data_IF_629977314326
#
_entry.id   IF_629977314326
#
_cell.length_a   1.000
_cell.length_b   1.000
_cell.length_c   1.000
_cell.angle_alpha   90.00
_cell.angle_beta   90.00
_cell.angle_gamma   90.00
#
_symmetry.space_group_name_H-M   'P 1'
#
loop_
_entity.id
_entity.type
_entity.pdbx_description
1 polymer ?
#
# COMPACT_ATOMS: atom_id res chain seq x y z
N UNK A 1 -13.35 -20.76 9.94
CA UNK A 1 -12.18 -21.52 9.43
C UNK A 1 -11.94 -22.33 10.21
N UNK A 2 -11.22 -22.55 11.44
CA UNK A 2 -10.93 -23.39 12.15
C UNK A 2 -11.56 -24.91 12.19
N UNK A 3 -13.14 -24.76 12.33
CA UNK A 3 -13.88 -25.83 12.08
C UNK A 3 -14.07 -26.10 10.27
N UNK A 4 -13.60 -25.23 9.47
CA UNK A 4 -13.98 -25.80 8.12
C UNK A 4 -12.77 -26.90 7.86
N UNK A 5 -11.20 -26.31 8.40
CA UNK A 5 -10.18 -27.41 8.37
C UNK A 5 -9.97 -28.95 9.21
N UNK A 6 -11.53 -28.82 10.10
CA UNK A 6 -11.07 -30.07 10.87
C UNK A 6 -12.43 -30.79 9.71
N UNK A 7 -12.92 -30.74 9.17
CA UNK A 7 -13.96 -31.11 7.97
C UNK A 7 -13.78 -31.60 6.74
N UNK A 8 -12.54 -30.92 6.16
CA UNK A 8 -11.97 -31.58 4.58
C UNK A 8 -11.07 -32.84 4.64
N UNK A 9 -11.97 -33.76 3.74
CA UNK A 9 -11.60 -35.39 4.22
C UNK A 9 -9.61 -35.06 3.13
N UNK A 10 -9.08 -35.77 3.46
CA UNK A 10 -7.29 -35.62 3.41
C UNK A 10 -7.13 -36.00 1.69
N UNK A 11 -8.08 -36.33 1.06
CA UNK A 11 -7.96 -36.59 -0.36
C UNK A 11 -7.71 -34.99 -1.07
N UNK A 12 -8.78 -33.92 -0.51
CA UNK A 12 -9.05 -32.58 -0.97
C UNK A 12 -7.44 -31.57 -0.16
N UNK A 13 -7.15 -32.60 0.74
CA UNK A 13 -6.17 -31.48 1.55
C UNK A 13 -4.24 -31.29 0.41
N UNK A 14 -4.57 -32.94 -0.13
CA UNK A 14 -3.02 -33.19 -0.79
C UNK A 14 -2.87 -31.97 -2.14
N UNK A 15 -3.86 -31.48 -2.59
CA UNK A 15 -3.54 -29.88 -3.43
C UNK A 15 -3.25 -28.37 -2.82
N UNK A 16 -3.82 -28.88 -1.34
CA UNK A 16 -2.84 -27.37 -0.99
C UNK A 16 -0.79 -27.46 -0.45
N UNK A 17 -0.86 -28.75 -0.63
CA UNK A 17 0.83 -28.96 -0.23
C UNK A 17 1.67 -29.01 -1.79
N UNK A 18 2.81 -28.43 -1.38
CA UNK A 18 4.06 -28.41 -2.26
C UNK A 18 4.08 -29.86 -2.78
N UNK A 19 4.33 -29.70 -4.47
CA UNK A 19 4.22 -31.34 -5.10
C UNK A 19 5.05 -32.51 -4.24
N UNK A 20 6.45 -31.69 -3.60
CA UNK A 20 7.37 -32.32 -3.34
C UNK A 20 6.53 -33.78 -1.92
N UNK A 21 5.92 -33.01 -1.44
CA UNK A 21 5.35 -33.35 -0.24
C UNK A 21 3.69 -34.34 -0.63
N UNK A 22 3.52 -34.28 -2.15
CA UNK A 22 2.29 -34.73 -2.39
C UNK A 22 2.31 -36.52 -2.36
N UNK A 23 3.47 -37.02 -2.51
CA UNK A 23 4.02 -38.21 -2.69
C UNK A 23 3.97 -38.60 -1.62
N UNK A 24 5.06 -38.11 -0.84
CA UNK A 24 5.01 -38.74 0.93
C UNK A 24 4.42 -38.22 1.83
N UNK A 25 2.90 -37.30 1.06
CA UNK A 25 2.27 -37.48 2.37
C UNK A 25 1.46 -39.05 2.40
N UNK A 26 0.99 -40.15 2.05
CA UNK A 26 0.47 -41.53 2.14
C UNK A 26 1.79 -41.92 3.03
N UNK A 27 2.98 -41.97 3.32
CA UNK A 27 3.89 -42.58 3.80
C UNK A 27 3.92 -41.71 5.20
N UNK A 28 4.06 -40.39 6.02
CA UNK A 28 3.80 -39.37 6.75
C UNK A 28 2.45 -39.49 7.34
N UNK A 29 1.49 -39.99 6.81
CA UNK A 29 0.44 -39.58 7.66
C UNK A 29 0.22 -41.15 8.50
N UNK A 30 0.38 -41.28 9.41
CA UNK A 30 -0.49 -42.10 10.37
C UNK A 30 -1.18 -43.54 9.69
N UNK A 31 -0.43 -45.00 10.11
CA UNK A 31 -1.55 -46.03 9.72
C UNK A 31 -3.04 -45.95 9.80
N UNK A 32 -3.46 -45.69 10.92
CA UNK A 32 -4.87 -45.34 11.34
C UNK A 32 -5.84 -44.13 10.41
N UNK A 33 -4.67 -43.42 9.14
CA UNK A 33 -5.27 -42.38 8.55
C UNK A 33 -5.29 -42.98 6.90
N UNK A 34 -4.96 -44.14 6.84
CA UNK A 34 -4.60 -44.27 5.20
C UNK A 34 -6.24 -45.20 5.20
N UNK A 35 -6.90 -44.59 4.51
CA UNK A 35 -8.25 -45.23 4.33
C UNK A 35 -7.86 -46.67 3.87
N UNK A 36 -8.37 -47.79 4.86
CA UNK A 36 -8.66 -48.57 4.86
C UNK A 36 -10.23 -48.97 4.12
N UNK A 37 -10.00 -49.27 2.41
CA UNK A 37 -10.96 -49.92 1.54
C UNK A 37 -12.28 -50.24 2.51
N UNK A 38 -11.91 -50.97 3.26
CA UNK A 38 -13.05 -52.54 4.20
C UNK A 38 -13.41 -51.70 5.29
N UNK A 39 -13.40 -50.12 5.71
CA UNK A 39 -14.92 -49.79 6.82
C UNK A 39 -15.86 -48.97 6.16
N UNK A 40 -16.80 -49.35 6.92
CA UNK A 40 -18.28 -48.67 6.68
C UNK A 40 -18.23 -47.43 6.95
N UNK A 41 -19.31 -46.50 5.83
CA UNK A 41 -19.12 -45.36 5.91
C UNK A 41 -19.53 -44.30 6.72
N UNK A 42 -20.49 -45.23 7.33
CA UNK A 42 -20.95 -44.58 9.14
C UNK A 42 -19.77 -44.61 10.29
N UNK A 43 -18.67 -45.39 10.24
CA UNK A 43 -17.57 -45.14 11.07
C UNK A 43 -16.81 -43.92 10.68
N UNK A 44 -17.11 -43.83 9.91
CA UNK A 44 -16.21 -42.55 8.98
C UNK A 44 -16.36 -41.18 9.78
N UNK A 45 -17.32 -40.99 10.49
CA UNK A 45 -18.26 -39.85 10.96
C UNK A 45 -17.70 -39.05 12.11
N UNK A 46 -16.12 -39.66 12.60
CA UNK A 46 -15.63 -39.09 13.63
C UNK A 46 -14.18 -39.10 13.33
N UNK A 47 -13.67 -39.40 12.86
CA UNK A 47 -12.13 -39.16 12.51
C UNK A 47 -11.78 -37.48 12.32
N UNK A 48 -12.00 -36.95 13.06
CA UNK A 48 -11.14 -35.24 12.89
C UNK A 48 -9.85 -35.44 13.02
N UNK A 49 -9.55 -34.55 12.10
CA UNK A 49 -8.01 -34.54 11.69
C UNK A 49 -7.52 -33.59 12.69
N UNK A 50 -6.55 -33.70 13.40
CA UNK A 50 -6.04 -31.90 14.22
C UNK A 50 -4.89 -32.13 13.61
N UNK A 51 -4.14 -30.63 13.36
CA UNK A 51 -2.83 -30.31 12.98
C UNK A 51 -1.60 -30.83 13.85
N UNK A 52 -2.46 -30.59 15.04
CA UNK A 52 -1.12 -31.34 15.86
C UNK A 52 -0.70 -32.63 16.07
N UNK A 53 -1.69 -33.65 15.21
CA UNK A 53 -1.13 -34.58 15.02
C UNK A 53 -0.09 -34.96 13.61
N UNK A 54 0.31 -33.95 13.34
CA UNK A 54 1.42 -33.79 12.38
C UNK A 54 2.52 -33.61 12.32
N UNK A 55 4.19 -34.03 11.92
CA UNK A 55 4.93 -33.41 11.72
C UNK A 55 4.82 -32.05 12.05
N UNK A 56 5.88 -31.00 12.77
CA UNK A 56 5.97 -29.72 12.71
C UNK A 56 5.89 -29.14 11.41
N UNK A 57 6.85 -29.27 11.27
CA UNK A 57 7.18 -28.45 10.16
C UNK A 57 5.46 -28.39 8.59
N UNK A 58 5.20 -29.91 8.65
CA UNK A 58 3.83 -30.16 7.37
C UNK A 58 2.88 -28.69 8.26
N UNK A 59 2.77 -29.39 9.78
CA UNK A 59 1.79 -28.44 10.29
C UNK A 59 1.71 -26.70 9.66
N UNK A 60 2.87 -26.70 10.21
CA UNK A 60 3.75 -24.77 10.14
C UNK A 60 3.72 -24.80 8.34
N UNK A 61 4.22 -25.33 7.71
CA UNK A 61 4.20 -25.07 6.05
C UNK A 61 2.39 -25.12 6.04
N UNK A 62 1.68 -25.90 6.15
CA UNK A 62 0.01 -25.97 6.25
C UNK A 62 -0.56 -24.16 6.57
N UNK A 63 -0.11 -23.96 7.64
CA UNK A 63 -0.67 -22.80 8.52
C UNK A 63 0.38 -21.42 8.29
N UNK A 64 1.22 -21.73 7.41
CA UNK A 64 1.82 -20.78 6.34
C UNK A 64 1.00 -20.09 5.27
N UNK A 65 0.17 -20.65 4.69
CA UNK A 65 -0.28 -20.09 3.39
C UNK A 65 -1.94 -19.52 4.01
N UNK A 66 -2.10 -19.49 5.31
CA UNK A 66 -3.44 -18.52 5.71
C UNK A 66 -2.84 -16.93 5.68
N UNK A 67 -3.80 -15.88 5.68
CA UNK A 67 -3.58 -14.98 5.76
C UNK A 67 -4.27 -14.53 7.15
N UNK A 68 -3.73 -13.74 7.87
CA UNK A 68 -3.39 -13.14 8.97
C UNK A 68 -4.82 -13.02 9.89
N UNK A 69 -5.59 -12.79 9.70
CA UNK A 69 -7.18 -13.35 10.10
C UNK A 69 -7.45 -14.62 9.90
N UNK A 70 -6.95 -15.43 9.10
CA UNK A 70 -7.28 -17.24 9.47
C UNK A 70 -6.54 -17.60 10.37
N UNK A 71 -5.26 -16.85 10.29
CA UNK A 71 -3.59 -17.57 11.52
C UNK A 71 -4.07 -16.99 12.61
N UNK A 72 -5.01 -15.81 12.64
CA UNK A 72 -5.72 -15.52 14.38
C UNK A 72 -6.53 -16.38 14.89
N UNK A 73 -7.35 -16.75 13.79
CA UNK A 73 -8.51 -17.54 14.38
C UNK A 73 -8.13 -18.75 14.35
N UNK A 74 -6.74 -19.52 13.81
CA UNK A 74 -6.61 -20.91 14.15
C UNK A 74 -6.09 -20.61 15.57
N UNK A 75 -5.16 -19.70 15.76
CA UNK A 75 -4.48 -19.74 17.21
C UNK A 75 -5.94 -20.33 18.31
N UNK A 76 -6.77 -20.11 18.11
CA UNK A 76 -8.06 -20.21 19.11
C UNK A 76 -7.99 -21.85 19.20
N UNK A 77 -7.74 -22.39 18.50
CA UNK A 77 -7.69 -24.03 18.04
C UNK A 77 -6.36 -24.35 18.21
N UNK A 78 -5.53 -24.09 17.52
CA UNK A 78 -4.29 -24.61 17.44
C UNK A 78 -3.18 -23.09 18.05
N UNK A 79 -3.33 -22.89 19.66
CA UNK A 79 -2.40 -21.51 19.99
C UNK A 79 -0.99 -22.12 19.45
N UNK A 80 -0.64 -23.52 19.74
CA UNK A 80 0.96 -23.53 19.66
C UNK A 80 1.76 -23.38 18.59
N UNK A 81 1.19 -24.30 17.67
CA UNK A 81 1.41 -23.94 16.10
C UNK A 81 0.94 -22.47 15.37
N UNK A 82 -0.30 -21.79 15.66
CA UNK A 82 -0.77 -20.77 15.16
C UNK A 82 -0.14 -19.39 15.71
N UNK A 83 0.06 -19.33 16.92
CA UNK A 83 0.69 -18.64 17.61
C UNK A 83 3.07 -18.33 17.48
N UNK A 84 3.00 -19.51 16.54
CA UNK A 84 4.60 -19.67 16.16
C UNK A 84 5.17 -18.35 15.27
N UNK A 85 6.37 -17.77 16.50
CA UNK A 85 7.02 -16.61 15.91
C UNK A 85 7.61 -16.37 13.95
N UNK A 86 8.27 -17.60 13.72
CA UNK A 86 8.29 -17.77 12.42
C UNK A 86 7.27 -17.69 11.24
N UNK A 87 6.14 -18.34 11.75
CA UNK A 87 5.18 -17.81 11.09
C UNK A 87 4.69 -16.16 10.98
N UNK A 88 4.96 -16.03 11.59
CA UNK A 88 3.91 -14.54 11.75
C UNK A 88 5.51 -13.45 11.55
N UNK A 89 6.68 -13.82 11.45
CA UNK A 89 7.90 -13.06 10.62
C UNK A 89 7.58 -13.38 9.50
N UNK A 90 7.66 -14.41 8.97
CA UNK A 90 7.18 -14.79 7.60
C UNK A 90 5.83 -13.85 7.19
N UNK A 91 4.44 -13.63 7.70
CA UNK A 91 3.71 -12.51 7.43
C UNK A 91 3.58 -11.65 7.63
N UNK A 92 4.27 -11.07 8.57
CA UNK A 92 5.32 -9.55 8.76
C UNK A 92 5.95 -9.22 7.72
N UNK A 93 7.07 -9.60 7.17
CA UNK A 93 7.81 -9.90 5.65
C UNK A 93 7.04 -9.42 4.41
N UNK A 94 6.01 -10.44 4.75
CA UNK A 94 5.16 -10.77 3.43
C UNK A 94 4.11 -9.19 2.93
N UNK A 95 3.49 -8.72 4.12
CA UNK A 95 2.60 -7.82 4.13
C UNK A 95 3.11 -6.53 4.37
N UNK A 96 4.40 -6.35 5.20
CA UNK A 96 5.24 -5.18 5.10
C UNK A 96 6.84 -5.37 5.04
N UNK A 97 7.05 -4.89 3.74
CA UNK A 97 8.43 -5.39 3.61
C UNK A 97 9.20 -5.21 4.19
N UNK A 98 9.59 -3.85 4.51
CA UNK A 98 10.44 -3.16 4.67
C UNK A 98 9.71 -2.38 6.94
N UNK A 99 10.48 -2.51 7.83
CA UNK A 99 10.07 -1.95 8.95
C UNK A 99 11.96 -1.88 9.90
N UNK A 100 12.34 -0.64 10.67
CA UNK A 100 13.70 -0.94 11.12
C UNK A 100 13.54 -2.09 12.04
N UNK A 101 12.71 -2.32 12.62
CA UNK A 101 12.80 -3.18 13.86
C UNK A 101 13.24 -4.43 13.33
N UNK A 102 12.99 -4.75 11.56
CA UNK A 102 13.61 -6.08 11.77
C UNK A 102 15.34 -6.39 11.37
N UNK A 103 16.23 -5.40 11.55
CA UNK A 103 17.64 -5.47 11.64
C UNK A 103 17.80 -5.62 13.25
N UNK A 104 16.57 -4.88 14.25
CA UNK A 104 17.22 -4.90 15.82
C UNK A 104 16.47 -5.68 16.75
N UNK A 105 15.35 -6.15 16.40
CA UNK A 105 14.61 -7.52 16.65
C UNK A 105 15.07 -8.57 17.65
N UNK A 106 16.31 -8.71 17.53
CA UNK A 106 16.78 -9.64 18.33
C UNK A 106 17.60 -9.75 19.56
N UNK A 107 17.89 -8.18 19.84
CA UNK A 107 18.70 -6.99 21.01
C UNK A 107 17.01 -6.85 22.09
N UNK A 108 16.20 -7.45 21.07
CA UNK A 108 15.06 -6.66 21.96
C UNK A 108 14.76 -8.01 23.14
N UNK A 109 14.35 -7.89 24.26
CA UNK A 109 14.04 -9.05 24.97
C UNK A 109 11.98 -9.10 25.29
N UNK A 110 11.50 -9.76 25.17
CA UNK A 110 10.27 -10.59 24.91
C UNK A 110 9.91 -9.53 23.63
N UNK A 111 10.47 -9.63 22.41
CA UNK A 111 9.82 -9.59 21.14
C UNK A 111 9.08 -10.48 20.70
N UNK A 112 8.02 -9.89 19.71
CA UNK A 112 6.76 -11.16 19.58
C UNK A 112 6.17 -10.23 17.99
N UNK A 113 6.33 -11.44 16.55
CA UNK A 113 6.72 -11.02 15.30
C UNK A 113 4.45 -11.01 15.01
N UNK A 114 4.11 -11.63 16.15
CA UNK A 114 3.03 -11.61 16.60
C UNK A 114 2.18 -9.98 16.99
N UNK A 115 2.66 -9.53 18.24
CA UNK A 115 2.32 -8.12 18.50
C UNK A 115 2.87 -7.23 17.50
N UNK A 116 4.21 -7.17 16.79
CA UNK A 116 4.60 -6.16 15.56
C UNK A 116 3.59 -6.49 14.76
N UNK A 117 3.46 -7.45 14.06
CA UNK A 117 2.01 -7.28 13.42
C UNK A 117 1.21 -6.44 13.21
N UNK A 118 0.22 -6.61 14.37
CA UNK A 118 -1.00 -5.94 15.52
C UNK A 118 -0.33 -4.44 15.18
N UNK A 119 0.66 -3.87 15.92
CA UNK A 119 1.15 -3.16 16.01
C UNK A 119 1.57 -1.91 14.51
N UNK A 120 1.94 -2.72 13.74
CA UNK A 120 2.40 -2.73 11.98
C UNK A 120 0.66 -2.24 11.76
N UNK A 121 -0.16 -2.63 11.63
CA UNK A 121 -1.42 -2.60 10.90
C UNK A 121 -2.22 -1.90 11.63
N UNK A 122 -2.47 -1.37 13.25
CA UNK A 122 -2.68 -0.12 14.35
C UNK A 122 -2.16 0.97 13.23
N UNK A 123 -0.74 1.19 13.43
CA UNK A 123 0.10 2.05 12.75
C UNK A 123 -0.16 2.59 11.01
N UNK A 124 -0.53 1.76 10.20
CA UNK A 124 -1.27 1.54 8.81
C UNK A 124 -2.80 2.25 9.08
N UNK A 125 -3.48 2.04 10.00
CA UNK A 125 -4.77 2.63 9.93
C UNK A 125 -4.62 3.86 10.97
N UNK A 126 -3.66 3.92 11.61
CA UNK A 126 -2.93 5.47 12.42
C UNK A 126 -3.04 6.44 10.98
N UNK A 127 -1.46 5.86 10.00
CA UNK A 127 -1.39 6.66 8.99
C UNK A 127 -2.23 6.99 8.13
N UNK A 128 -3.21 6.32 8.08
CA UNK A 128 -4.64 6.64 6.66
C UNK A 128 -5.23 7.41 7.57
N UNK A 129 -5.92 7.33 8.84
CA UNK A 129 -6.41 8.79 9.54
C UNK A 129 -5.29 10.21 9.31
N UNK A 130 -4.31 9.94 9.90
CA UNK A 130 -3.37 11.17 10.24
C UNK A 130 -1.93 10.44 9.94
N UNK A 131 -1.59 11.30 8.77
CA UNK A 131 0.25 10.91 8.01
C UNK A 131 1.18 11.03 9.25
N UNK A 132 1.18 12.00 9.92
CA UNK A 132 2.13 12.71 10.82
C UNK A 132 2.01 11.40 12.15
N UNK A 133 0.60 11.47 12.35
CA UNK A 133 1.00 11.00 13.68
C UNK A 133 0.96 9.10 13.24
N UNK A 134 0.69 8.90 12.18
CA UNK A 134 0.63 7.20 11.99
C UNK A 134 2.38 6.75 12.22
N UNK A 135 3.58 7.80 11.11
CA UNK A 135 4.83 8.25 11.22
C UNK A 135 5.32 8.29 12.87
N UNK A 136 4.99 8.92 13.70
CA UNK A 136 5.07 9.17 15.26
C UNK A 136 5.34 7.94 16.12
N UNK A 137 3.80 6.99 15.66
CA UNK A 137 3.35 5.75 16.34
C UNK A 137 4.65 5.01 16.32
N UNK A 138 4.89 4.77 14.79
CA UNK A 138 6.05 3.85 14.45
C UNK A 138 7.15 4.28 15.15
N UNK A 139 7.79 5.84 15.41
CA UNK A 139 8.82 6.03 15.91
C UNK A 139 8.65 5.50 17.37
N UNK A 140 7.75 6.27 17.84
CA UNK A 140 7.69 5.82 19.29
C UNK A 140 7.37 4.35 19.53
N UNK A 141 6.86 3.83 19.17
CA UNK A 141 6.57 2.33 19.25
C UNK A 141 8.28 1.30 18.90
N UNK A 142 8.85 2.46 18.48
CA UNK A 142 10.40 2.00 17.58
C UNK A 142 10.39 0.83 16.84
N UNK A 143 9.77 0.90 15.95
CA UNK A 143 9.10 -0.14 14.94
C UNK A 143 9.97 0.51 13.43
N UNK A 144 9.98 2.06 13.33
CA UNK A 144 10.51 2.74 12.49
C UNK A 144 11.96 3.74 12.74
N UNK A 145 13.13 3.34 12.34
CA UNK A 145 13.77 4.71 12.84
C UNK A 145 13.34 5.79 12.50
N UNK A 146 13.50 6.98 13.16
CA UNK A 146 13.65 8.55 12.72
C UNK A 146 14.66 8.73 11.95
N UNK A 147 14.84 8.05 10.37
CA UNK A 147 15.86 8.80 10.00
C UNK A 147 15.19 8.55 8.33
N UNK A 148 15.53 9.58 7.67
CA UNK A 148 15.16 9.99 5.85
C UNK A 148 14.97 8.79 5.66
N UNK A 149 15.85 7.98 5.03
CA UNK A 149 15.78 6.97 4.42
C UNK A 149 14.87 5.99 4.89
N UNK A 150 14.95 5.69 5.93
CA UNK A 150 14.13 4.33 6.56
C UNK A 150 12.89 5.01 6.46
N UNK A 151 12.21 6.31 6.67
CA UNK A 151 11.12 6.75 6.37
C UNK A 151 10.37 6.69 4.84
N UNK A 152 11.29 6.91 3.95
CA UNK A 152 11.35 7.02 2.79
C UNK A 152 11.22 5.60 2.27
N UNK A 153 11.78 4.54 2.65
CA UNK A 153 11.61 3.36 2.37
C UNK A 153 10.47 2.75 2.25
N UNK A 154 9.87 3.04 4.23
CA UNK A 154 8.96 2.57 4.40
C UNK A 154 7.53 3.15 3.98
N UNK A 155 7.58 4.38 3.12
CA UNK A 155 6.46 4.78 2.66
C UNK A 155 6.80 4.37 1.16
N UNK A 156 7.69 4.06 0.61
CA UNK A 156 7.67 3.75 -0.52
C UNK A 156 6.97 1.82 -0.75
N UNK A 157 7.88 1.06 -0.22
CA UNK A 157 7.41 -0.09 0.19
C UNK A 157 5.78 -0.62 0.76
N UNK A 158 5.53 -0.10 1.41
CA UNK A 158 4.46 -0.13 2.26
C UNK A 158 3.62 -0.74 1.68
N UNK A 159 2.28 -1.65 1.53
CA UNK A 159 0.90 -1.41 0.60
C UNK A 159 0.06 -1.13 1.21
N UNK A 160 -1.23 -0.02 0.65
CA UNK A 160 -2.11 -0.09 1.16
C UNK A 160 -1.83 1.07 2.30
N UNK A 161 -0.94 2.28 2.28
CA UNK A 161 -1.05 3.47 2.92
C UNK A 161 -2.24 4.07 1.98
N UNK A 162 -2.61 5.25 2.18
CA UNK A 162 -3.81 6.30 2.08
C UNK A 162 -2.90 7.32 1.03
N UNK A 163 -2.89 7.28 -0.02
CA UNK A 163 -2.49 7.82 -1.29
C UNK A 163 -2.38 9.99 -0.63
N UNK A 164 -3.61 10.02 -0.10
CA UNK A 164 -3.81 11.28 0.07
C UNK A 164 -2.86 11.74 1.89
N UNK A 165 -2.88 10.86 2.18
CA UNK A 165 -2.01 11.21 3.81
C UNK A 165 -0.45 10.97 3.43
N UNK A 166 -0.18 9.90 2.26
CA UNK A 166 1.23 9.62 2.01
C UNK A 166 1.29 11.02 0.95
N UNK A 167 0.80 11.61 0.34
CA UNK A 167 1.14 13.26 -0.27
C UNK A 167 1.40 13.87 0.91
N UNK A 168 0.17 14.29 1.83
CA UNK A 168 0.62 14.99 2.78
C UNK A 168 1.60 15.03 3.75
N UNK A 169 2.03 13.70 3.80
CA UNK A 169 3.59 13.73 4.93
C UNK A 169 4.81 14.35 3.70
N UNK A 170 4.66 14.04 2.85
CA UNK A 170 5.79 14.14 1.54
C UNK A 170 5.47 15.55 1.40
N UNK A 171 4.52 16.29 1.08
CA UNK A 171 4.56 17.59 1.03
C UNK A 171 5.08 18.48 2.24
N UNK A 172 4.90 17.71 3.58
CA UNK A 172 5.45 18.41 4.67
C UNK A 172 6.98 17.95 4.95
N UNK A 173 7.65 17.06 4.38
CA UNK A 173 9.22 16.78 4.41
C UNK A 173 9.55 16.40 3.17
N UNK A 174 10.23 17.24 2.07
CA UNK A 174 10.76 17.80 1.33
C UNK A 174 12.12 16.79 0.76
N UNK A 175 12.54 16.35 1.98
CA UNK A 175 14.04 15.45 2.06
C UNK A 175 13.56 14.23 2.01
N UNK A 176 11.98 13.70 2.27
CA UNK A 176 11.80 12.10 2.33
C UNK A 176 11.31 12.16 1.03
N UNK A 177 10.09 13.11 0.12
CA UNK A 177 9.98 13.28 -1.05
C UNK A 177 11.33 13.20 -1.73
N UNK A 178 12.10 13.31 -1.70
CA UNK A 178 13.75 13.60 -2.81
C UNK A 178 13.94 12.08 -2.71
N UNK A 179 14.02 11.11 -1.45
CA UNK A 179 14.64 10.06 -1.05
C UNK A 179 13.60 9.10 -1.69
N UNK A 180 12.11 9.34 -1.55
CA UNK A 180 10.84 8.25 -2.01
C UNK A 180 10.80 8.33 -3.61
N UNK A 181 11.52 9.41 -4.11
CA UNK A 181 11.22 9.82 -5.37
C UNK A 181 12.69 8.87 -5.91
N UNK A 182 13.71 8.92 -5.56
CA UNK A 182 14.90 8.41 -5.51
C UNK A 182 14.88 6.52 -6.01
N UNK A 183 14.07 6.22 -4.91
CA UNK A 183 13.35 4.54 -4.54
C UNK A 183 12.83 4.19 -5.71
N UNK A 184 12.10 4.62 -6.55
CA UNK A 184 11.33 4.81 -7.66
C UNK A 184 12.26 4.11 -8.90
N UNK A 185 11.44 2.82 -9.51
CA UNK A 185 12.68 2.14 -10.84
C UNK A 185 11.34 3.04 -11.77
N UNK A 186 12.20 3.83 -12.60
CA UNK A 186 11.76 4.11 -13.74
C UNK A 186 12.50 3.82 -15.02
N UNK A 187 12.84 2.59 -14.86
CA UNK A 187 14.24 2.32 -16.39
C UNK A 187 13.26 1.82 -17.08
N UNK A 188 13.63 1.99 -18.41
CA UNK A 188 12.82 1.95 -19.58
C UNK A 188 10.99 2.10 -19.64
N UNK A 189 10.59 2.74 -18.46
CA UNK A 189 9.52 3.37 -18.41
C UNK A 189 8.84 4.22 -19.45
N UNK A 190 7.96 4.43 -19.92
CA UNK A 190 7.44 5.55 -20.89
C UNK A 190 7.26 7.11 -20.30
N UNK A 191 7.64 8.00 -20.15
CA UNK A 191 7.05 9.04 -19.60
C UNK A 191 5.89 9.32 -19.21
N UNK A 192 5.15 9.49 -19.96
CA UNK A 192 3.51 9.76 -19.44
C UNK A 192 2.57 8.55 -18.59
N UNK A 193 3.49 6.88 -19.03
CA UNK A 193 2.88 5.91 -18.06
C UNK A 193 3.54 6.00 -16.83
N UNK A 194 4.89 6.56 -16.81
CA UNK A 194 5.93 6.83 -15.09
C UNK A 194 5.11 7.99 -14.78
N UNK A 195 4.53 9.12 -15.37
CA UNK A 195 3.37 10.12 -15.02
C UNK A 195 2.79 9.56 -13.79
N UNK A 196 1.81 8.63 -14.74
CA UNK A 196 0.28 7.76 -14.13
C UNK A 196 0.34 7.12 -12.77
N UNK A 197 1.46 6.66 -13.16
CA UNK A 197 1.98 5.54 -11.64
C UNK A 197 2.28 6.46 -10.79
N UNK A 198 3.10 7.87 -10.84
CA UNK A 198 3.56 8.83 -9.97
C UNK A 198 2.45 9.30 -9.20
N UNK A 199 1.19 9.97 -10.10
CA UNK A 199 0.20 10.70 -9.90
C UNK A 199 -0.84 9.69 -8.71
N UNK A 200 -0.79 8.28 -9.33
CA UNK A 200 -1.59 6.99 -8.78
C UNK A 200 -1.07 7.33 -7.30
N UNK A 201 -0.01 7.30 -6.63
CA UNK A 201 0.43 7.44 -5.68
C UNK A 201 0.52 8.64 -4.91
N UNK A 202 0.57 9.84 -5.40
CA UNK A 202 0.63 10.95 -5.04
C UNK A 202 -0.24 11.92 -5.79
N UNK A 203 -1.84 11.89 -5.46
CA UNK A 203 -2.74 12.49 -5.85
C UNK A 203 -2.60 14.13 -5.81
N UNK A 204 -2.90 14.50 -7.58
CA UNK A 204 -2.56 16.33 -6.93
C UNK A 204 -3.33 16.71 -5.87
N UNK A 205 -2.95 17.86 -5.21
CA UNK A 205 -3.32 18.58 -3.94
C UNK A 205 -4.52 18.86 -4.32
N UNK A 206 -5.69 19.30 -3.60
CA UNK A 206 -6.55 20.55 -3.82
C UNK A 206 -6.41 21.69 -3.48
N UNK A 207 -5.11 21.98 -2.74
CA UNK A 207 -5.12 23.55 -1.98
C UNK A 207 -3.96 24.45 -2.71
N UNK A 208 -2.57 23.38 -2.71
CA UNK A 208 -1.37 23.65 -3.00
C UNK A 208 -0.95 23.00 -4.03
N UNK A 209 -1.47 22.92 -5.37
CA UNK A 209 -1.02 22.46 -6.59
C UNK A 209 0.62 23.53 -6.84
N UNK A 210 0.53 24.68 -6.69
CA UNK A 210 1.77 25.74 -6.85
C UNK A 210 2.52 25.33 -6.60
N UNK A 211 2.69 24.77 -5.57
CA UNK A 211 3.89 24.62 -4.43
C UNK A 211 4.58 23.41 -4.78
N UNK A 212 3.81 21.86 -4.48
CA UNK A 212 4.05 20.53 -3.93
C UNK A 212 4.53 20.14 -5.86
N UNK A 213 3.60 20.37 -6.97
CA UNK A 213 3.46 19.78 -8.09
C UNK A 213 5.10 20.70 -8.99
N UNK A 214 5.08 21.48 -9.08
CA UNK A 214 6.52 21.84 -9.48
C UNK A 214 7.75 21.16 -8.65
N UNK A 215 7.71 21.04 -7.42
CA UNK A 215 8.92 20.15 -6.55
C UNK A 215 8.84 19.07 -7.20
N UNK A 216 7.73 18.63 -6.68
CA UNK A 216 7.74 17.23 -7.32
C UNK A 216 8.06 16.27 -8.86
N UNK A 217 7.82 17.01 -9.66
CA UNK A 217 8.10 17.20 -11.11
C UNK A 217 9.82 17.42 -11.17
N UNK A 218 10.00 18.37 -10.53
CA UNK A 218 11.65 18.79 -11.11
C UNK A 218 12.16 17.53 -10.56
N UNK A 219 12.17 16.95 -9.37
CA UNK A 219 12.50 15.32 -8.52
C UNK A 219 12.40 14.22 -9.26
N UNK A 220 11.29 14.43 -9.86
CA UNK A 220 10.41 13.44 -10.81
C UNK A 220 11.64 13.43 -12.18
N UNK A 221 11.98 14.71 -13.21
CA UNK A 221 12.14 14.42 -14.55
C UNK A 221 13.90 14.69 -14.08
N UNK A 222 14.66 15.21 -12.87
CA UNK A 222 16.18 14.62 -12.68
C UNK A 222 16.34 12.92 -12.33
N UNK A 223 15.27 12.33 -11.59
CA UNK A 223 15.56 11.06 -11.42
C UNK A 223 15.26 10.10 -13.06
N UNK A 224 13.79 10.37 -13.74
CA UNK A 224 13.52 9.70 -14.62
C UNK A 224 14.63 9.72 -15.81
N UNK A 225 15.67 10.59 -16.37
CA UNK A 225 16.74 11.32 -17.01
C UNK A 225 17.76 10.14 -16.29
N UNK A 226 18.02 10.30 -15.01
CA UNK A 226 19.17 9.48 -14.44
C UNK A 226 19.25 7.43 -14.97
N UNK A 227 17.35 7.31 -14.80
CA UNK A 227 16.82 5.79 -14.65
C UNK A 227 17.13 5.90 -16.39
N UNK A 228 16.98 6.93 -17.40
CA UNK A 228 16.88 6.83 -18.85
C UNK A 228 18.04 7.68 -19.54
N UNK A 229 19.28 7.11 -19.28
CA UNK A 229 20.19 8.01 -19.91
C UNK A 229 20.23 7.90 -21.53
N UNK A 230 19.69 6.94 -22.01
CA UNK A 230 19.74 6.08 -23.57
C UNK A 230 18.32 7.29 -24.17
N UNK A 231 17.48 8.05 -23.54
CA UNK A 231 16.40 8.95 -24.36
C UNK A 231 17.16 10.35 -24.83
N UNK A 232 18.75 10.74 -24.10
CA UNK A 232 19.52 11.80 -24.47
C UNK A 232 18.57 12.93 -23.84
N UNK A 233 17.58 13.06 -23.21
CA UNK A 233 16.95 14.11 -22.53
C UNK A 233 17.44 14.77 -21.63
N UNK A 234 17.47 16.07 -21.29
CA UNK A 234 18.03 16.81 -20.20
C UNK A 234 16.95 16.77 -19.35
N UNK A 235 16.90 16.83 -17.80
CA UNK A 235 16.44 16.75 -16.55
C UNK A 235 15.07 18.32 -16.63
N UNK A 236 15.78 19.69 -17.13
CA UNK A 236 14.93 20.59 -17.88
C UNK A 236 13.66 20.39 -18.84
N UNK A 237 14.50 19.44 -19.79
CA UNK A 237 13.51 19.60 -21.01
C UNK A 237 12.54 18.58 -20.43
N UNK A 238 12.66 17.34 -19.91
CA UNK A 238 11.79 16.63 -19.26
C UNK A 238 10.49 17.14 -18.24
N UNK A 239 11.05 18.17 -17.57
CA UNK A 239 10.33 18.59 -16.32
C UNK A 239 9.38 19.51 -17.37
N UNK A 240 9.45 20.22 -18.44
CA UNK A 240 8.47 21.32 -19.16
C UNK A 240 7.74 19.92 -20.34
N UNK A 241 7.83 18.24 -20.55
CA UNK A 241 7.04 18.01 -20.98
C UNK A 241 6.19 16.89 -19.94
N UNK A 242 6.59 17.24 -18.70
CA UNK A 242 5.77 17.12 -17.94
C UNK A 242 4.39 17.41 -17.91
N UNK A 243 5.01 19.07 -17.50
CA UNK A 243 3.67 20.04 -18.11
C UNK A 243 2.94 19.86 -18.74
N UNK A 244 3.71 19.66 -20.06
CA UNK A 244 2.56 19.69 -21.17
C UNK A 244 1.69 18.44 -20.99
N UNK A 245 1.99 17.21 -20.37
CA UNK A 245 1.75 16.44 -20.63
C UNK A 245 0.11 15.97 -19.65
N UNK A 246 0.47 17.05 -18.23
CA UNK A 246 -0.56 17.27 -17.49
C UNK A 246 -1.30 18.22 -18.06
N UNK A 247 -1.12 19.25 -18.78
CA UNK A 247 -2.50 20.61 -19.31
C UNK A 247 -3.04 19.58 -20.49
N UNK A 248 -2.47 18.44 -20.72
CA UNK A 248 -2.90 17.53 -22.31
C UNK A 248 -4.08 16.79 -21.34
N UNK A 249 -3.64 15.93 -20.35
CA UNK A 249 -4.75 15.67 -19.17
C UNK A 249 -5.80 16.42 -18.93
N UNK A 250 -5.65 17.51 -18.63
CA UNK A 250 -6.49 18.31 -17.75
C UNK A 250 -7.37 18.24 -18.71
N UNK A 251 -7.01 18.84 -20.10
CA UNK A 251 -7.72 19.34 -21.52
C UNK A 251 -8.73 18.12 -21.65
N UNK A 252 -8.46 17.02 -21.68
CA UNK A 252 -9.42 15.92 -21.92
C UNK A 252 -9.90 15.38 -21.00
N UNK A 253 -9.87 16.02 -19.59
CA UNK A 253 -10.25 15.45 -18.19
C UNK A 253 -11.81 16.87 -18.13
N UNK A 254 -11.70 17.82 -18.33
CA UNK A 254 -12.40 18.63 -17.91
C UNK A 254 -13.36 19.02 -19.36
N UNK A 255 -15.03 19.09 -18.77
CA UNK A 255 -15.88 18.66 -19.60
C UNK A 255 -16.18 20.12 -20.02
N UNK A 256 -15.73 21.20 -19.72
CA UNK A 256 -16.05 22.46 -19.54
C UNK A 256 -15.08 23.15 -21.04
N UNK A 257 -14.24 22.01 -21.55
CA UNK A 257 -13.16 22.65 -22.94
C UNK A 257 -14.27 21.51 -23.97
N UNK A 258 -14.76 22.18 -25.01
CA UNK A 258 -15.46 21.67 -25.72
C UNK A 258 -14.71 21.06 -27.14
N UNK A 259 -13.63 21.86 -27.60
CA UNK A 259 -12.41 22.08 -28.70
C UNK A 259 -11.25 21.49 -28.13
N UNK A 260 -11.26 20.02 -27.88
CA UNK A 260 -9.76 19.71 -26.99
C UNK A 260 -9.21 19.16 -28.28
N UNK A 261 -7.56 19.80 -27.74
CA UNK A 261 -6.41 19.94 -28.02
C UNK A 261 -6.49 18.93 -28.97
N UNK A 262 -6.31 18.80 -30.57
CA UNK A 262 -5.71 18.38 -31.56
C UNK A 262 -4.28 17.56 -31.34
N UNK A 263 -3.67 16.03 -31.95
CA UNK A 263 -2.06 15.59 -31.55
C UNK A 263 -1.28 16.79 -32.37
N UNK A 264 -1.92 17.83 -33.03
CA UNK A 264 -0.87 18.71 -34.54
C UNK A 264 -1.09 19.89 -33.38
N UNK A 265 -2.11 20.32 -32.63
CA UNK A 265 -1.81 21.60 -31.52
C UNK A 265 -0.83 21.40 -30.27
N UNK A 266 -0.87 20.24 -29.99
CA UNK A 266 -0.14 19.51 -29.05
C UNK A 266 1.17 19.65 -29.14
N UNK A 267 1.69 18.65 -30.82
CA UNK A 267 2.85 19.00 -30.99
C UNK A 267 3.70 20.53 -31.52
N UNK A 268 2.73 21.53 -31.68
CA UNK A 268 3.19 22.33 -32.16
C UNK A 268 3.41 23.46 -30.61
N UNK A 269 2.54 23.20 -29.70
CA UNK A 269 2.73 23.97 -28.56
C UNK A 269 3.87 23.45 -28.24
N UNK A 270 3.96 22.30 -27.71
CA UNK A 270 5.46 21.48 -27.21
C UNK A 270 6.57 21.85 -27.45
N UNK A 271 6.84 21.87 -29.02
CA UNK A 271 8.02 22.23 -29.62
C UNK A 271 8.09 23.34 -29.69
N UNK A 272 7.01 24.69 -29.52
CA UNK A 272 7.39 25.70 -28.74
C UNK A 272 8.17 26.07 -27.38
N UNK A 273 7.87 25.47 -26.49
CA UNK A 273 8.74 25.26 -25.00
C UNK A 273 9.44 24.23 -25.44
N UNK A 274 9.99 23.26 -26.18
CA UNK A 274 11.06 22.35 -25.79
C UNK A 274 11.12 22.32 -27.54
N UNK A 275 12.18 23.19 -28.06
CA UNK A 275 12.47 23.13 -30.03
C UNK A 275 13.26 21.72 -29.97
N UNK A 276 13.67 21.31 -29.22
CA UNK A 276 14.54 19.79 -29.30
C UNK A 276 13.72 18.77 -29.28
N UNK A 277 12.67 18.44 -28.58
CA UNK A 277 11.74 17.35 -28.56
C UNK A 277 11.10 16.99 -29.85
N UNK A 278 11.35 15.83 -30.34
CA UNK A 278 10.94 15.01 -31.38
C UNK A 278 9.68 14.81 -31.54
N UNK A 279 9.47 15.14 -33.10
CA UNK A 279 8.14 14.94 -33.26
C UNK A 279 7.21 14.08 -32.94
N UNK A 280 7.79 12.87 -33.82
CA UNK A 280 7.70 11.52 -33.32
C UNK A 280 6.92 10.59 -31.35
N UNK A 281 7.90 11.40 -31.11
CA UNK A 281 8.00 11.21 -29.66
C UNK A 281 6.55 11.89 -29.17
N UNK A 282 6.46 13.22 -29.04
CA UNK A 282 5.54 13.90 -28.78
C UNK A 282 4.58 13.33 -29.39
N UNK A 283 4.06 12.76 -30.77
CA UNK A 283 3.04 11.76 -31.27
C UNK A 283 2.50 10.93 -30.47
N UNK A 284 3.61 10.11 -30.39
CA UNK A 284 3.20 8.77 -28.79
C UNK A 284 2.89 9.33 -27.64
N UNK A 285 3.89 10.28 -26.96
CA UNK A 285 2.70 11.03 -26.21
C UNK A 285 1.44 11.06 -26.03
N UNK A 286 0.79 12.01 -27.40
CA UNK A 286 -0.48 12.20 -27.36
C UNK A 286 -1.76 11.36 -27.13
N UNK A 287 -1.00 10.05 -28.54
CA UNK A 287 -1.94 8.96 -28.25
C UNK A 287 -2.14 7.72 -27.27
N UNK A 288 -1.09 8.25 -26.45
CA UNK A 288 -1.35 7.21 -25.21
C UNK A 288 -1.69 7.93 -24.05
N UNK A 289 -2.14 9.55 -24.16
CA UNK A 289 -2.97 10.28 -22.88
C UNK A 289 -3.94 9.81 -23.69
N UNK A 290 -4.63 10.20 -24.78
CA UNK A 290 -5.22 9.83 -25.55
C UNK A 290 -6.56 8.31 -25.66
N UNK A 291 -5.63 7.67 -25.45
CA UNK A 291 -6.09 6.04 -25.09
C UNK A 291 -5.83 5.96 -24.03
N UNK A 292 -4.76 6.12 -22.90
CA UNK A 292 -4.88 5.52 -21.66
C UNK A 292 -5.98 5.91 -20.71
N UNK A 293 -6.28 7.60 -21.19
CA UNK A 293 -6.90 8.68 -20.34
C UNK A 293 -6.19 9.62 -19.68
N UNK A 294 -6.63 9.92 -18.27
CA UNK A 294 -5.91 10.99 -17.38
C UNK A 294 -4.58 10.96 -16.30
N UNK A 295 -3.78 11.44 -16.64
CA UNK A 295 -2.42 11.50 -15.90
C UNK A 295 -2.46 11.66 -14.30
N UNK A 296 -3.12 12.56 -14.03
CA UNK A 296 -3.59 12.67 -12.44
C UNK A 296 -4.94 12.78 -12.15
N UNK A 297 -5.65 12.48 -11.38
CA UNK A 297 -7.10 12.74 -10.86
C UNK A 297 -6.65 14.07 -10.01
N UNK A 298 -7.23 15.25 -10.83
CA UNK A 298 -7.33 16.43 -9.95
C UNK A 298 -9.07 16.21 -9.23
N UNK A 299 -8.24 16.17 -7.69
CA UNK A 299 -9.81 16.11 -6.94
C UNK A 299 -10.55 17.15 -6.52
N UNK A 300 -11.73 17.21 -7.64
CA UNK A 300 -12.30 18.59 -8.02
C UNK A 300 -12.97 19.15 -6.88
N UNK A 301 -12.87 19.81 -5.81
CA UNK A 301 -14.20 20.24 -4.89
C UNK A 301 -15.17 20.37 -5.58
N UNK A 302 -16.55 19.47 -5.73
CA UNK A 302 -17.52 19.96 -5.67
C UNK A 302 -18.10 20.70 -4.92
N UNK A 303 -18.04 21.97 -4.78
CA UNK A 303 -18.54 23.14 -4.16
C UNK A 303 -19.71 23.59 -4.52
N UNK A 304 -20.85 22.88 -3.25
CA UNK A 304 -21.92 22.59 -3.50
C UNK A 304 -22.02 24.18 -2.36
N UNK A 305 -22.54 24.93 -3.16
CA UNK A 305 -22.70 26.82 -3.35
C UNK A 305 -23.27 27.03 -1.77
N UNK A 306 -22.49 27.79 -0.92
CA UNK A 306 -22.84 28.55 -0.18
C UNK A 306 -22.18 30.31 -0.47
N UNK A 307 -23.26 31.35 -0.86
CA UNK A 307 -22.46 32.18 -1.05
C UNK A 307 -22.21 32.50 0.10
N UNK A 308 -20.97 33.36 0.33
CA UNK A 308 -20.29 34.69 1.51
C UNK A 308 -21.33 35.72 1.66
N UNK A 309 -21.95 35.73 2.24
CA UNK A 309 -22.97 37.06 3.04
C UNK A 309 -22.12 37.48 4.04
N UNK A 310 -21.41 39.13 4.19
CA UNK A 310 -20.80 39.78 4.85
C UNK A 310 -21.19 40.13 6.34
N UNK A 311 -19.78 40.87 6.70
CA UNK A 311 -19.62 41.37 7.97
C UNK A 311 -19.98 40.56 9.64
N UNK A 312 -19.16 41.06 10.22
CA UNK A 312 -19.15 40.11 12.19
C UNK A 312 -19.87 40.97 12.71
N UNK A 313 -20.80 40.52 13.96
CA UNK A 313 -20.86 41.16 15.07
C UNK A 313 -19.79 41.06 16.07
N UNK A 314 -19.46 42.04 16.58
CA UNK A 314 -19.16 42.08 17.83
C UNK A 314 -19.44 41.08 19.26
N UNK A 315 -18.21 41.23 19.67
CA UNK A 315 -18.30 40.43 21.26
C UNK A 315 -19.54 40.34 22.41
N UNK A 316 -19.90 39.37 22.76
CA UNK A 316 -20.93 38.87 23.68
C UNK A 316 -20.49 38.40 24.77
N UNK A 317 -19.84 38.32 25.93
CA UNK A 317 -19.46 37.44 27.01
C UNK A 317 -20.42 36.87 26.90
N UNK A 318 -20.72 35.49 27.63
CA UNK A 318 -21.38 34.29 28.42
C UNK A 318 -20.77 33.22 28.42
N UNK A 319 -20.26 33.11 30.07
CA UNK A 319 -19.78 32.30 31.16
C UNK A 319 -21.03 31.46 30.71
N UNK A 320 -20.58 30.24 30.76
CA UNK A 320 -21.04 28.84 30.98
C UNK A 320 -19.97 27.69 30.74
N UNK A 321 -19.07 27.12 32.12
CA UNK A 321 -18.53 25.47 32.47
C UNK A 321 -19.63 24.55 32.26
N UNK A 322 -19.37 24.12 31.20
CA UNK A 322 -19.76 22.72 31.79
C UNK A 322 -19.11 21.24 31.20
N UNK A 323 -18.34 20.45 31.79
CA UNK A 323 -18.24 19.20 32.14
C UNK A 323 -17.36 18.09 31.28
N UNK A 324 -16.13 17.67 31.64
CA UNK A 324 -16.04 16.89 30.73
C UNK A 324 -16.62 15.22 30.33
N UNK A 325 -16.66 14.94 28.60
CA UNK A 325 -16.84 13.34 28.40
C UNK A 325 -17.03 12.28 29.64
N UNK A 326 -17.34 11.67 29.80
CA UNK A 326 -17.51 10.59 30.82
C UNK A 326 -17.13 9.37 30.01
N UNK A 327 -15.85 8.29 30.41
CA UNK A 327 -15.41 7.03 29.88
C UNK A 327 -16.53 6.01 29.78
N UNK A 328 -16.29 5.45 28.51
CA UNK A 328 -17.21 4.04 28.25
C UNK A 328 -17.14 2.68 29.41
N UNK A 329 -18.25 2.05 29.40
CA UNK A 329 -18.40 1.43 30.19
C UNK A 329 -18.40 0.06 29.42
N UNK A 330 -17.27 -0.72 30.24
CA UNK A 330 -17.43 -2.33 29.75
C UNK A 330 -18.73 -3.22 30.20
N UNK A 331 -18.88 -3.79 29.35
CA UNK A 331 -20.40 -4.78 29.67
C UNK A 331 -19.49 -6.02 29.81
N UNK A 332 -19.61 -6.44 30.86
CA UNK A 332 -18.52 -7.81 31.53
C UNK A 332 -20.62 -8.48 31.42
N UNK A 333 -20.19 -9.96 30.26
CA UNK A 333 -21.20 -10.97 30.33
C UNK A 333 -20.47 -11.93 31.63
N UNK A 334 -21.24 -12.18 32.42
CA UNK A 334 -20.90 -13.78 33.34
C UNK A 334 -21.34 -15.15 32.54
#
# INVERSE_FOLDING_TARGET
MGQLLSGVPVDKWALFLPQRYQSQLAALLPSSWRADTSINPEESEGRHFDLVDLPLELALSILSHLNPTDLYLASGVWWNLASNESLWRGLCRAYWPFCSVYETWRERPHFSFRILFLRLDEARLTFNSDAFEGIRYLQENEILKDDIHHVALYLHVTPGLDPVQKRRYLEASPEVLDEVIRLKDFRSAFLPDALRSLFTELPSPENDTHNFIPRLLERFSEHFVRCNPHIGLRPDVVYVLCFSLLMLSKDFASPQIKNKMSKREFIRNTRRAVPAADVELLGHFYDNVYVEGDIATWVTVKSSGVAPSASPPTAQRVTEVRAAPRPYRIIALS
#
